data_IF_247766969623
#
_entry.id   IF_247766969623
#
_cell.length_a   1.000
_cell.length_b   1.000
_cell.length_c   1.000
_cell.angle_alpha   90.00
_cell.angle_beta   90.00
_cell.angle_gamma   90.00
#
_symmetry.space_group_name_H-M   'P 1'
#
loop_
_entity.id
_entity.type
_entity.pdbx_description
1 polymer ?
#
# COMPACT_ATOMS: atom_id res chain seq x y z
N UNK A 1 -7.93 7.23 -9.84
CA UNK A 1 -9.26 6.78 -9.55
C UNK A 1 -9.43 5.76 -10.72
N UNK A 2 -10.43 4.98 -10.49
CA UNK A 2 -11.56 4.27 -11.03
C UNK A 2 -12.93 4.08 -10.26
N UNK A 3 -14.16 3.89 -11.26
CA UNK A 3 -15.42 3.95 -10.51
C UNK A 3 -15.50 2.16 -9.98
N UNK A 4 -14.80 1.66 -10.07
CA UNK A 4 -14.68 0.12 -9.47
C UNK A 4 -13.63 0.28 -8.41
N UNK A 5 -12.68 1.43 -8.05
CA UNK A 5 -11.23 1.09 -7.40
C UNK A 5 -11.25 2.20 -6.24
N UNK A 6 -12.06 3.38 -6.75
CA UNK A 6 -12.18 4.56 -6.17
C UNK A 6 -10.58 4.94 -6.10
N UNK A 7 -10.15 5.10 -4.99
CA UNK A 7 -8.55 5.58 -4.94
C UNK A 7 -7.47 4.41 -5.01
N UNK A 8 -7.89 3.28 -4.70
CA UNK A 8 -6.86 2.23 -4.74
C UNK A 8 -6.37 1.72 -5.96
N UNK A 9 -4.97 1.07 -5.28
CA UNK A 9 -4.16 1.05 -6.86
C UNK A 9 -4.81 0.85 -8.08
N UNK A 10 -4.41 1.01 -8.73
CA UNK A 10 -5.03 0.34 -10.19
C UNK A 10 -4.55 -0.59 -10.89
N UNK A 11 -3.66 -1.35 -10.21
CA UNK A 11 -3.07 -2.42 -10.07
C UNK A 11 -3.96 -3.37 -9.29
N UNK A 12 -3.53 -4.76 -9.46
CA UNK A 12 -3.88 -5.74 -8.61
C UNK A 12 -2.51 -5.89 -7.70
N UNK A 13 -1.96 -5.35 -6.08
CA UNK A 13 -1.08 -5.24 -5.99
C UNK A 13 -0.01 -6.81 -5.46
N UNK A 14 -1.35 -7.51 -5.37
CA UNK A 14 -0.59 -9.10 -5.10
C UNK A 14 0.14 -9.64 -6.73
N UNK A 15 -0.18 -9.10 -7.59
CA UNK A 15 -0.06 -9.97 -9.00
C UNK A 15 1.48 -8.94 -9.75
N UNK A 16 1.67 -8.13 -8.63
CA UNK A 16 3.24 -6.98 -9.09
C UNK A 16 4.30 -7.76 -8.64
N UNK A 17 5.14 -8.16 -9.77
CA UNK A 17 6.36 -8.84 -9.19
C UNK A 17 7.54 -8.10 -8.94
N UNK A 18 8.28 -8.16 -8.29
CA UNK A 18 9.45 -7.31 -7.98
C UNK A 18 10.86 -8.11 -8.68
N UNK A 19 11.92 -7.23 -9.40
CA UNK A 19 13.02 -7.60 -9.83
C UNK A 19 13.64 -9.11 -8.90
N UNK A 20 14.30 -9.78 -9.30
CA UNK A 20 15.05 -10.65 -8.58
C UNK A 20 16.19 -9.84 -7.19
N UNK A 21 16.58 -8.88 -7.81
CA UNK A 21 17.56 -8.43 -6.86
C UNK A 21 16.73 -7.89 -5.64
N UNK A 22 15.82 -7.35 -5.50
CA UNK A 22 14.59 -6.87 -4.66
C UNK A 22 14.02 -8.37 -4.09
N UNK A 23 14.29 -9.78 -4.29
CA UNK A 23 13.52 -10.85 -3.32
C UNK A 23 14.11 -10.76 -1.87
N UNK A 24 14.87 -10.30 -1.67
CA UNK A 24 15.55 -10.43 -0.02
C UNK A 24 15.04 -9.36 0.51
N UNK A 25 14.35 -8.32 0.68
CA UNK A 25 13.24 -7.21 0.57
C UNK A 25 12.25 -8.09 0.85
N UNK A 26 11.59 -8.25 -0.11
CA UNK A 26 10.48 -9.03 0.21
C UNK A 26 10.00 -9.83 0.79
N UNK A 27 11.37 -10.63 0.53
CA UNK A 27 11.20 -11.91 2.04
C UNK A 27 11.22 -11.27 3.69
N UNK A 28 12.01 -10.09 3.35
CA UNK A 28 12.12 -9.98 4.93
C UNK A 28 11.05 -9.27 5.68
N UNK A 29 10.62 -8.08 4.91
CA UNK A 29 9.08 -7.88 4.80
C UNK A 29 7.79 -9.07 4.89
N UNK A 30 7.82 -9.63 4.03
CA UNK A 30 6.82 -10.77 4.99
C UNK A 30 6.49 -11.85 5.99
N UNK A 31 8.32 -11.52 6.26
CA UNK A 31 8.38 -12.45 7.77
C UNK A 31 8.67 -11.37 8.98
N UNK A 32 8.04 -10.13 8.42
CA UNK A 32 7.97 -9.37 9.85
C UNK A 32 7.14 -10.24 10.91
N UNK A 33 5.64 -10.64 10.29
CA UNK A 33 4.72 -11.31 11.52
C UNK A 33 5.54 -12.37 12.46
N UNK A 34 6.37 -13.21 11.88
CA UNK A 34 7.50 -14.04 12.55
C UNK A 34 8.69 -13.40 13.70
N UNK A 35 8.97 -12.02 12.71
CA UNK A 35 10.00 -11.60 13.44
C UNK A 35 9.51 -10.70 14.58
N UNK A 36 8.78 -9.75 14.64
CA UNK A 36 8.42 -9.09 15.77
C UNK A 36 8.79 -9.14 17.13
N UNK A 37 7.75 -10.46 17.04
CA UNK A 37 7.35 -11.30 18.33
C UNK A 37 8.97 -11.59 18.94
N UNK A 38 10.31 -11.75 18.25
CA UNK A 38 11.31 -12.46 18.87
C UNK A 38 12.29 -11.56 19.86
N UNK A 39 11.60 -10.15 19.53
CA UNK A 39 12.67 -9.11 20.32
C UNK A 39 14.24 -9.22 19.76
N UNK A 40 14.27 -9.16 18.71
CA UNK A 40 15.41 -9.42 17.80
C UNK A 40 15.38 -8.68 16.56
N UNK A 41 14.09 -8.12 16.00
CA UNK A 41 13.82 -7.50 14.71
C UNK A 41 14.79 -6.52 14.68
N UNK A 42 15.06 -5.87 14.67
CA UNK A 42 16.60 -4.98 14.58
C UNK A 42 17.70 -5.43 14.22
N UNK A 43 18.13 -6.48 15.00
CA UNK A 43 19.17 -7.37 14.51
C UNK A 43 19.00 -8.05 13.38
N UNK A 44 17.75 -8.62 12.91
CA UNK A 44 17.50 -9.53 11.84
C UNK A 44 17.30 -8.03 10.54
N UNK A 45 16.57 -6.76 10.65
CA UNK A 45 16.77 -6.04 9.52
C UNK A 45 17.93 -5.70 8.83
N UNK A 46 18.88 -5.16 9.73
CA UNK A 46 20.23 -4.93 9.74
C UNK A 46 21.28 -5.72 8.66
N UNK A 47 20.84 -6.90 8.55
CA UNK A 47 21.50 -8.10 7.65
C UNK A 47 20.96 -7.78 6.75
N UNK A 48 20.01 -7.04 5.98
CA UNK A 48 19.84 -6.81 4.85
C UNK A 48 20.87 -5.98 3.94
N UNK A 49 21.14 -6.78 2.50
CA UNK A 49 21.79 -5.90 2.16
C UNK A 49 21.87 -4.05 2.02
N UNK A 50 22.25 -3.37 1.70
CA UNK A 50 22.52 -2.11 1.14
C UNK A 50 21.75 -2.46 -0.06
N UNK A 51 20.22 -1.81 -0.41
CA UNK A 51 20.21 -1.77 -2.18
C UNK A 51 20.36 -0.36 -2.87
N UNK A 52 20.88 0.35 -3.76
CA UNK A 52 20.56 1.44 -4.13
C UNK A 52 19.43 1.10 -5.46
N UNK A 53 18.52 2.08 -5.32
CA UNK A 53 17.30 1.87 -6.20
C UNK A 53 17.02 3.06 -6.92
N UNK A 54 18.22 3.70 -6.98
CA UNK A 54 17.94 4.36 -8.44
C UNK A 54 18.05 4.07 -9.54
N UNK A 55 18.73 3.22 -10.25
CA UNK A 55 18.12 3.12 -11.80
C UNK A 55 16.99 2.32 -11.45
N UNK A 56 16.59 1.67 -10.44
CA UNK A 56 15.60 0.96 -10.61
C UNK A 56 14.39 1.96 -10.34
N UNK A 57 14.25 3.20 -9.57
CA UNK A 57 13.27 3.95 -9.74
C UNK A 57 13.51 4.85 -10.93
N UNK A 58 14.40 4.90 -11.69
CA UNK A 58 14.26 5.13 -13.01
C UNK A 58 13.59 4.31 -14.01
N UNK A 59 13.99 2.96 -14.20
CA UNK A 59 13.02 2.36 -14.77
C UNK A 59 12.14 1.63 -14.76
N UNK A 60 11.67 1.23 -13.45
CA UNK A 60 10.78 0.43 -12.82
C UNK A 60 9.32 0.61 -13.14
N UNK A 61 8.07 0.42 -13.26
CA UNK A 61 6.42 1.00 -13.31
C UNK A 61 6.04 1.81 -12.15
N UNK A 62 5.54 2.32 -12.07
CA UNK A 62 5.14 2.92 -10.88
C UNK A 62 4.22 1.82 -10.45
N UNK A 63 3.69 1.06 -10.73
CA UNK A 63 3.32 -0.24 -9.49
C UNK A 63 4.12 -1.26 -9.25
N UNK A 64 5.55 -1.17 -9.36
CA UNK A 64 6.63 -1.91 -8.79
C UNK A 64 7.21 -0.75 -7.66
N UNK A 65 7.76 0.16 -8.03
CA UNK A 65 7.86 1.21 -6.87
C UNK A 65 7.10 1.30 -6.11
N UNK A 66 5.96 1.30 -5.92
CA UNK A 66 4.35 1.48 -5.44
C UNK A 66 5.29 0.15 -3.85
N UNK A 67 4.89 -1.04 -4.64
CA UNK A 67 5.07 -2.91 -4.22
C UNK A 67 6.57 -2.28 -3.13
N UNK A 68 7.50 -1.92 -3.39
CA UNK A 68 8.78 -1.66 -3.30
C UNK A 68 8.68 -0.96 -2.24
N UNK A 69 7.83 0.13 -1.82
CA UNK A 69 7.94 1.63 -1.01
C UNK A 69 6.97 0.58 -0.19
N UNK A 70 6.07 -0.14 0.04
CA UNK A 70 5.06 -0.75 0.86
C UNK A 70 5.81 -1.83 1.84
N UNK A 71 7.07 -2.69 1.10
CA UNK A 71 7.70 -3.25 1.90
C UNK A 71 8.62 -2.66 2.70
N UNK A 72 9.64 -1.30 2.18
CA UNK A 72 9.73 -0.81 3.00
C UNK A 72 9.41 -0.46 4.04
N UNK A 73 8.45 0.46 3.83
CA UNK A 73 7.62 1.43 4.98
C UNK A 73 7.45 0.51 6.10
N UNK A 74 6.94 -0.65 5.63
CA UNK A 74 6.71 -2.02 6.52
C UNK A 74 7.93 -2.33 7.72
N UNK A 75 8.47 -2.63 6.99
CA UNK A 75 9.98 -2.76 7.60
C UNK A 75 10.52 -1.27 8.46
N UNK A 76 10.74 -0.43 7.71
CA UNK A 76 10.96 0.76 8.81
C UNK A 76 10.29 1.06 9.65
N UNK A 77 8.95 0.71 10.11
CA UNK A 77 7.81 1.12 11.23
C UNK A 77 8.70 0.29 12.38
N UNK A 78 8.34 -1.33 11.76
CA UNK A 78 8.83 -2.75 12.53
C UNK A 78 10.21 -2.13 13.31
N UNK A 79 11.03 -1.05 12.12
CA UNK A 79 12.11 -1.43 12.68
C UNK A 79 12.16 -0.07 14.15
N UNK A 80 11.43 1.01 13.69
CA UNK A 80 11.13 1.85 14.79
C UNK A 80 10.64 1.35 16.04
N UNK A 81 9.44 1.04 15.63
CA UNK A 81 8.86 0.58 16.40
C UNK A 81 8.22 -0.89 17.18
N UNK A 82 9.26 -1.89 16.57
CA UNK A 82 8.94 -3.40 16.90
C UNK A 82 9.84 -3.92 17.98
N UNK A 83 10.56 -3.07 19.27
CA UNK A 83 10.99 -3.20 20.29
C UNK A 83 10.85 -2.24 21.07
N UNK A 84 11.31 -2.31 22.48
CA UNK A 84 11.05 -1.36 23.98
C UNK A 84 11.55 0.18 23.64
N UNK A 85 12.37 0.32 22.82
CA UNK A 85 13.27 1.78 22.71
C UNK A 85 12.85 2.03 21.63
N UNK A 86 12.48 3.01 21.10
CA UNK A 86 12.58 3.50 19.70
C UNK A 86 13.93 4.42 19.32
N UNK A 87 14.78 3.93 18.30
CA UNK A 87 15.73 4.21 17.71
C UNK A 87 16.32 5.42 17.11
N UNK A 88 17.41 5.85 17.38
CA UNK A 88 17.73 7.64 17.10
C UNK A 88 17.73 7.79 15.62
N UNK A 89 18.25 6.28 14.65
CA UNK A 89 18.49 6.67 13.28
C UNK A 89 18.33 5.00 12.74
N UNK A 90 17.62 5.18 11.21
CA UNK A 90 17.69 3.95 11.27
C UNK A 90 19.55 3.86 10.10
N UNK A 91 19.00 2.50 9.65
CA UNK A 91 20.50 2.12 9.41
C UNK A 91 20.22 1.91 8.05
N UNK A 92 21.34 2.08 7.55
CA UNK A 92 21.04 2.48 5.47
C UNK A 92 20.30 2.20 5.08
N UNK A 93 20.76 0.38 5.44
CA UNK A 93 20.19 -0.51 4.46
C UNK A 93 18.30 -0.29 3.83
N UNK A 94 18.05 0.73 5.25
CA UNK A 94 16.14 0.68 5.36
C UNK A 94 16.25 2.19 4.78
N UNK A 95 16.82 3.23 5.34
CA UNK A 95 16.91 4.66 4.99
C UNK A 95 17.01 5.14 3.69
N UNK A 96 18.51 4.54 3.17
CA UNK A 96 18.70 4.34 1.54
C UNK A 96 17.60 4.69 0.77
N UNK A 97 17.12 3.05 0.69
CA UNK A 97 16.08 2.81 -0.22
C UNK A 97 14.75 3.42 -0.42
N UNK A 98 14.29 3.83 1.68
CA UNK A 98 13.02 4.52 1.50
C UNK A 98 13.13 6.06 0.98
N UNK A 99 13.99 6.30 1.25
CA UNK A 99 14.11 7.88 1.09
C UNK A 99 14.14 7.90 -0.59
N UNK A 100 15.08 7.10 -1.64
CA UNK A 100 14.96 6.78 -3.17
C UNK A 100 13.89 6.61 -3.51
N UNK A 101 12.84 5.51 -3.29
CA UNK A 101 11.57 5.13 -3.47
C UNK A 101 10.56 6.37 -2.97
N UNK A 102 10.59 7.10 -2.18
CA UNK A 102 9.82 8.23 -1.78
C UNK A 102 10.23 9.84 -2.73
N UNK A 103 11.05 9.65 -2.93
CA UNK A 103 11.27 11.07 -3.76
C UNK A 103 11.10 10.39 -5.00
N UNK A 104 11.32 9.58 -5.44
CA UNK A 104 10.91 8.86 -6.99
C UNK A 104 9.09 9.04 -6.83
N UNK A 105 8.63 8.39 -6.12
CA UNK A 105 7.08 8.67 -6.13
C UNK A 105 6.58 10.03 -5.95
N UNK A 106 7.02 10.90 -5.15
CA UNK A 106 6.90 12.26 -4.28
C UNK A 106 5.92 11.97 -3.23
N UNK A 107 6.68 11.05 -2.68
CA UNK A 107 6.11 10.72 -1.17
C UNK A 107 7.02 11.06 0.27
N UNK A 108 6.76 10.93 1.28
CA UNK A 108 7.66 10.93 2.18
C UNK A 108 7.74 9.77 2.64
N UNK A 109 9.16 10.01 3.04
CA UNK A 109 9.63 8.28 3.69
C UNK A 109 9.43 7.78 4.78
N UNK A 110 7.80 7.06 4.94
CA UNK A 110 7.03 6.61 6.01
C UNK A 110 6.61 5.64 5.54
N UNK A 111 5.24 5.24 6.24
CA UNK A 111 3.92 4.53 5.98
C UNK A 111 2.84 5.80 5.61
N UNK A 112 2.54 5.66 4.76
CA UNK A 112 1.41 6.88 4.21
C UNK A 112 0.37 5.49 4.42
N UNK A 113 -0.43 6.26 4.34
CA UNK A 113 -2.22 5.68 3.73
C UNK A 113 -2.42 4.70 2.53
N UNK A 114 -1.42 5.33 1.23
CA UNK A 114 -1.31 4.65 -0.11
C UNK A 114 -0.94 2.93 0.20
N UNK A 115 0.17 3.06 0.92
CA UNK A 115 1.18 1.87 1.56
C UNK A 115 0.40 0.77 2.49
N UNK A 116 0.09 1.98 3.34
CA UNK A 116 -1.02 0.69 4.50
C UNK A 116 -1.66 -0.13 3.88
N UNK A 117 -2.72 1.22 3.21
CA UNK A 117 -4.29 0.88 2.45
C UNK A 117 -4.49 0.14 1.24
N UNK A 118 -4.10 1.37 0.63
CA UNK A 118 -4.67 1.13 -0.71
C UNK A 118 -3.51 0.32 -1.64
N UNK A 119 -2.49 -0.06 -1.46
CA UNK A 119 -1.60 -0.69 -1.92
C UNK A 119 -1.69 -2.28 -1.05
N UNK A 120 -2.04 -2.88 -0.19
CA UNK A 120 -1.86 -3.36 0.82
C UNK A 120 -2.89 -4.41 0.87
N UNK A 121 -2.83 -5.11 -0.13
CA UNK A 121 -4.53 -5.96 -0.70
C UNK A 121 -4.32 -6.85 -1.84
N UNK A 122 -5.00 -7.87 -1.87
CA UNK A 122 -4.45 -8.92 -3.64
C UNK A 122 -6.33 -9.75 -3.33
N UNK A 123 -6.96 -9.67 -4.62
CA UNK A 123 -7.86 -10.54 -4.51
C UNK A 123 -7.20 -12.32 -4.61
N UNK A 124 -8.33 -12.86 -3.62
CA UNK A 124 -8.88 -14.69 -3.60
C UNK A 124 -8.62 -15.04 -5.04
N UNK A 125 -10.07 -14.51 -5.58
CA UNK A 125 -10.10 -14.80 -6.92
C UNK A 125 -10.01 -13.61 -8.09
N UNK A 126 -9.28 -13.68 -8.74
CA UNK A 126 -8.97 -12.19 -9.61
C UNK A 126 -9.88 -12.17 -10.45
N UNK A 127 -11.17 -13.24 -10.91
CA UNK A 127 -12.22 -12.73 -11.52
C UNK A 127 -13.52 -11.44 -10.58
N UNK A 128 -12.91 -12.11 -8.97
CA UNK A 128 -14.31 -11.55 -8.00
C UNK A 128 -14.23 -10.38 -8.00
N UNK A 129 -15.49 -9.73 -7.41
CA UNK A 129 -15.08 -8.48 -6.69
C UNK A 129 -14.59 -8.13 -5.73
N UNK A 130 -13.79 -6.81 -5.71
CA UNK A 130 -12.85 -6.04 -4.24
C UNK A 130 -13.73 -5.82 -3.00
N UNK A 131 -14.47 -6.95 -2.77
CA UNK A 131 -14.88 -6.80 -1.39
C UNK A 131 -14.66 -7.80 -0.56
N UNK A 132 -15.11 -7.63 1.18
CA UNK A 132 -14.41 -8.37 1.99
C UNK A 132 -14.89 -9.89 2.15
N UNK A 133 -15.03 -10.45 0.64
CA UNK A 133 -15.26 -11.82 0.59
C UNK A 133 -14.36 -11.98 -0.21
N UNK A 134 -13.48 -11.39 -0.50
CA UNK A 134 -12.96 -11.71 -1.71
C UNK A 134 -11.54 -11.01 -1.81
N UNK A 135 -11.30 -10.18 -0.84
CA UNK A 135 -9.80 -9.70 -0.02
C UNK A 135 -9.02 -9.96 0.84
N UNK A 136 -7.69 -9.91 0.16
CA UNK A 136 -6.68 -10.17 1.75
C UNK A 136 -5.79 -9.51 1.65
N UNK A 137 -4.80 -9.40 2.78
CA UNK A 137 -3.79 -8.46 2.76
C UNK A 137 -2.38 -9.07 2.24
N UNK A 138 -1.62 -8.25 1.63
CA UNK A 138 -0.48 -8.22 1.51
C UNK A 138 0.75 -8.22 2.52
N UNK A 139 0.79 -7.55 3.44
CA UNK A 139 1.87 -7.56 4.18
C UNK A 139 1.49 -7.28 5.30
N UNK A 140 1.87 -7.58 6.05
CA UNK A 140 1.40 -7.69 7.75
C UNK A 140 2.17 -7.71 8.92
N UNK A 141 2.19 -6.55 10.19
CA UNK A 141 3.04 -6.12 11.17
C UNK A 141 3.08 -7.35 12.04
N UNK A 142 1.68 -7.86 12.29
CA UNK A 142 1.58 -9.18 13.30
C UNK A 142 0.91 -9.83 12.95
N UNK A 143 -0.10 -9.90 11.79
CA UNK A 143 -0.67 -10.85 11.38
C UNK A 143 -1.75 -11.22 11.79
N UNK A 144 -2.30 -10.67 12.60
CA UNK A 144 -3.80 -10.86 13.25
C UNK A 144 -4.73 -10.66 12.90
N UNK A 145 -5.90 -10.82 13.23
CA UNK A 145 -7.54 -10.59 12.68
C UNK A 145 -7.65 -9.50 12.58
N UNK A 146 -7.27 -8.59 13.74
CA UNK A 146 -7.53 -7.05 14.05
C UNK A 146 -7.48 -5.82 12.78
N UNK A 147 -5.98 -6.35 12.73
CA UNK A 147 -5.05 -5.82 11.62
C UNK A 147 -5.91 -5.83 10.54
N UNK A 148 -6.07 -7.55 9.99
CA UNK A 148 -6.64 -7.54 8.94
C UNK A 148 -7.67 -7.11 8.73
N UNK A 149 -8.86 -7.09 9.36
CA UNK A 149 -10.27 -6.38 9.41
C UNK A 149 -9.40 -4.83 9.08
N UNK A 150 -8.86 -3.95 10.16
CA UNK A 150 -8.56 -2.90 10.34
C UNK A 150 -8.23 -2.16 8.70
N UNK A 151 -7.73 -3.00 7.63
CA UNK A 151 -6.73 -2.60 6.82
C UNK A 151 -8.17 -2.86 5.60
N UNK A 152 -8.92 -4.16 5.49
CA UNK A 152 -9.67 -4.55 4.79
C UNK A 152 -11.11 -3.74 4.21
N UNK A 153 -11.54 -3.78 5.61
CA UNK A 153 -12.65 -2.65 6.04
C UNK A 153 -12.41 -1.61 4.77
N UNK A 154 -11.23 -0.73 5.33
CA UNK A 154 -10.94 0.16 4.00
C UNK A 154 -10.77 0.08 2.82
N UNK A 155 -10.32 -1.03 2.67
CA UNK A 155 -10.13 -1.47 1.24
C UNK A 155 -11.39 -1.36 0.26
N UNK A 156 -12.61 -2.10 1.38
CA UNK A 156 -13.81 -2.24 0.46
C UNK A 156 -14.58 -1.02 0.42
N UNK A 157 -14.77 -0.03 1.57
CA UNK A 157 -14.53 1.28 1.64
C UNK A 157 -14.43 2.11 0.47
N UNK A 158 -13.28 1.97 0.52
CA UNK A 158 -12.49 2.44 -1.04
C UNK A 158 -12.85 2.52 -2.31
N UNK A 159 -13.07 1.29 -2.69
CA UNK A 159 -13.73 0.48 -3.74
C UNK A 159 -15.25 0.64 -3.89
N UNK A 160 -15.74 0.69 -3.19
CA UNK A 160 -17.33 0.99 -2.76
C UNK A 160 -17.56 2.98 -3.22
N UNK A 161 -16.50 3.43 -2.66
CA UNK A 161 -17.19 4.99 -2.72
C UNK A 161 -16.38 4.78 -4.23
N UNK A 162 -15.82 4.28 -4.79
CA UNK A 162 -15.35 4.90 -6.80
C UNK A 162 -17.17 4.99 -7.56
N UNK A 163 -18.03 4.15 -6.80
CA UNK A 163 -18.84 4.53 -7.61
C UNK A 163 -19.54 6.23 -6.98
N UNK A 164 -19.33 6.16 -5.80
CA UNK A 164 -19.79 7.90 -5.75
C UNK A 164 -19.21 9.11 -6.25
N UNK A 165 -17.68 8.81 -6.20
CA UNK A 165 -16.57 9.68 -7.11
C UNK A 165 -17.18 10.29 -8.10
N UNK A 166 -17.45 8.49 -9.29
CA UNK A 166 -17.75 9.01 -10.62
C UNK A 166 -19.36 9.70 -10.54
N UNK A 167 -20.14 9.07 -9.85
CA UNK A 167 -21.77 10.20 -9.73
C UNK A 167 -21.19 11.43 -9.59
N UNK A 168 -20.27 11.56 -8.06
CA UNK A 168 -19.93 13.50 -8.17
C UNK A 168 -19.64 13.83 -9.49
N UNK A 169 -19.02 13.58 -10.39
CA UNK A 169 -18.30 14.18 -11.23
C UNK A 169 -19.56 13.98 -12.23
N UNK A 170 -20.38 13.11 -12.80
CA UNK A 170 -22.02 13.38 -13.53
C UNK A 170 -22.59 14.37 -12.51
N UNK A 171 -22.50 15.00 -11.47
CA UNK A 171 -23.16 15.88 -10.81
C UNK A 171 -22.60 16.87 -11.22
N UNK A 172 -21.11 17.36 -11.27
CA UNK A 172 -20.69 18.22 -11.78
C UNK A 172 -21.33 18.91 -13.24
N UNK A 173 -21.01 17.62 -14.17
CA UNK A 173 -21.14 17.53 -15.43
C UNK A 173 -23.03 18.09 -15.70
N UNK A 174 -23.55 17.86 -15.35
CA UNK A 174 -25.26 18.18 -14.84
C UNK A 174 -25.64 19.68 -14.51
N UNK A 175 -24.80 19.72 -12.92
CA UNK A 175 -25.01 21.30 -13.10
C UNK A 175 -24.44 22.47 -13.62
N UNK A 176 -22.97 21.97 -14.78
CA UNK A 176 -22.35 22.90 -16.09
C UNK A 176 -23.68 23.07 -16.82
N UNK A 177 -24.79 21.99 -17.07
CA UNK A 177 -25.46 21.71 -18.27
C UNK A 177 -26.82 22.62 -17.86
N UNK A 178 -27.12 22.73 -16.86
CA UNK A 178 -28.01 23.14 -16.25
C UNK A 178 -29.22 22.09 -15.95
N UNK A 179 -28.82 21.06 -16.04
CA UNK A 179 -29.72 19.88 -16.06
C UNK A 179 -30.13 19.55 -14.95
N UNK A 180 -31.74 20.10 -13.57
CA UNK A 180 -31.59 19.78 -12.44
C UNK A 180 -32.47 18.64 -12.32
N UNK A 181 -32.86 17.73 -13.27
CA UNK A 181 -33.47 16.67 -13.29
C UNK A 181 -32.25 15.51 -13.08
N UNK A 182 -31.16 15.63 -13.85
CA UNK A 182 -29.89 14.66 -13.99
C UNK A 182 -29.27 15.01 -12.71
N UNK A 183 -29.03 15.58 -12.06
CA UNK A 183 -28.40 16.51 -11.21
C UNK A 183 -29.01 15.44 -9.80
N UNK A 184 -30.47 15.93 -9.84
CA UNK A 184 -31.86 15.08 -8.71
C UNK A 184 -31.23 13.97 -8.56
N UNK A 185 -30.99 12.86 -10.05
CA UNK A 185 -30.36 11.70 -10.18
C UNK A 185 -29.01 11.39 -9.44
N UNK A 186 -28.21 11.94 -9.38
CA UNK A 186 -26.52 12.05 -9.54
C UNK A 186 -26.65 11.64 -7.65
N UNK A 187 -27.69 12.66 -7.09
CA UNK A 187 -27.66 12.99 -5.38
C UNK A 187 -28.56 11.84 -4.72
N UNK A 188 -29.09 11.12 -5.47
CA UNK A 188 -30.01 9.64 -4.74
C UNK A 188 -29.36 8.57 -5.18
N UNK A 189 -28.24 8.55 -5.82
CA UNK A 189 -27.68 7.29 -6.07
C UNK A 189 -26.49 7.05 -4.91
#
# INVERSE_FOLDING_TARGET
MSRERGFLASFDPGAVELPLRLQPVREMARAIPQLICTGRVRALLERLPLMDLNEFCATASEAEQRIAMLHYSFMVQTYVWGEAEAPRALPACLAVPIWQLGKSLGQPPLLPYSSYTLENWTLIDPDGSIDLSNVRILQHFDGGMDEAWFILIHVAIEARAGEMLDEALNLIRAADAADPAEAGRCLSA
#
